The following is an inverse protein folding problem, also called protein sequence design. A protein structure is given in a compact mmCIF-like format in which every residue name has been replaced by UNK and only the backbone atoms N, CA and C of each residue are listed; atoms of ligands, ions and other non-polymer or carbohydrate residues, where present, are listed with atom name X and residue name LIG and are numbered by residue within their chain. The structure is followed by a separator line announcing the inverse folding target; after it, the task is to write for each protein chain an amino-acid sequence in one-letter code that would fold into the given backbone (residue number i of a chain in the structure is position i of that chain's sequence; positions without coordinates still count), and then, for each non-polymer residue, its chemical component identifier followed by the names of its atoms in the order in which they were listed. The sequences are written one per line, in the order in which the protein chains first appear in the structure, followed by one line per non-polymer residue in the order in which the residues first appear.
data_IF_318918310962
#
_entry.id   IF_318918310962
#
_cell.length_a   1.000
_cell.length_b   1.000
_cell.length_c   1.000
_cell.angle_alpha   90.00
_cell.angle_beta   90.00
_cell.angle_gamma   90.00
#
_symmetry.space_group_name_H-M   'P 1'
#
loop_
_entity.id
_entity.type
_entity.pdbx_description
1 polymer ?
#
# COMPACT_ATOMS: atom_id res chain seq x y z
N UNK A 1 -4.19 11.58 -0.70
CA UNK A 1 -4.73 11.01 0.83
C UNK A 1 -3.65 10.86 1.42
N UNK A 2 -3.00 11.29 2.56
CA UNK A 2 -2.05 10.76 3.16
C UNK A 2 -2.60 10.30 4.09
N UNK A 3 -2.83 8.80 3.83
CA UNK A 3 -3.61 7.78 5.67
C UNK A 3 -2.77 7.64 6.51
N UNK A 4 -3.25 7.86 7.81
CA UNK A 4 -2.88 8.42 8.97
C UNK A 4 -2.00 6.99 9.49
N UNK A 5 -0.78 7.72 10.36
CA UNK A 5 0.19 6.77 11.10
C UNK A 5 0.90 5.99 10.54
N UNK A 6 0.03 4.84 10.75
CA UNK A 6 0.81 3.72 10.10
C UNK A 6 1.32 3.39 8.89
N UNK A 7 0.41 4.22 7.70
CA UNK A 7 0.60 4.29 6.28
C UNK A 7 1.58 5.23 5.87
N UNK A 8 1.97 6.26 7.03
CA UNK A 8 2.77 7.56 6.54
C UNK A 8 3.86 6.84 6.23
N UNK A 9 4.25 7.15 4.81
CA UNK A 9 5.12 6.53 3.93
C UNK A 9 5.01 5.82 2.59
N UNK A 10 3.42 5.64 2.61
CA UNK A 10 3.26 4.68 1.76
C UNK A 10 2.24 5.38 1.13
N UNK A 11 2.23 5.64 -0.57
CA UNK A 11 1.48 6.31 -1.90
C UNK A 11 0.59 4.92 -2.44
N UNK A 12 -0.51 5.54 -3.20
CA UNK A 12 -1.86 4.74 -3.52
C UNK A 12 -1.52 5.03 -5.22
N UNK A 13 -1.17 4.28 -5.88
CA UNK A 13 -1.64 4.50 -7.43
C UNK A 13 -2.99 3.66 -7.89
N UNK A 14 -3.52 4.89 -8.39
CA UNK A 14 -5.33 4.06 -9.49
C UNK A 14 -4.52 3.41 -10.93
N UNK A 15 -5.24 2.47 -11.08
CA UNK A 15 -4.92 1.69 -11.77
C UNK A 15 -6.63 0.72 -12.41
N UNK A 16 -7.06 1.51 -13.26
CA UNK A 16 -8.46 1.42 -13.70
C UNK A 16 -9.37 1.27 -12.57
N UNK A 17 -9.71 -0.31 -12.01
CA UNK A 17 -10.19 -0.47 -11.11
C UNK A 17 -9.64 -1.22 -9.50
N UNK A 18 -8.28 -1.59 -10.15
CA UNK A 18 -7.28 -1.81 -8.87
C UNK A 18 -6.86 -0.40 -8.60
N UNK A 19 -6.13 -0.72 -7.25
CA UNK A 19 -5.08 0.41 -6.68
C UNK A 19 -3.80 -0.66 -6.56
N UNK A 20 -2.69 0.45 -6.25
CA UNK A 20 -1.53 -0.29 -6.33
C UNK A 20 -1.09 0.36 -4.63
N UNK A 21 -0.36 0.37 -3.80
CA UNK A 21 -0.42 0.46 -2.67
C UNK A 21 1.24 0.22 -2.74
N UNK A 22 2.20 1.51 -2.50
CA UNK A 22 3.64 1.09 -2.53
C UNK A 22 4.51 1.97 -2.29
N UNK A 23 5.51 2.19 -1.38
CA UNK A 23 6.32 3.17 -0.72
C UNK A 23 7.76 3.06 -1.32
N UNK A 24 8.10 4.66 -1.12
CA UNK A 24 9.94 4.72 -2.13
C UNK A 24 10.15 4.64 -0.96
N UNK A 25 11.59 3.71 -1.10
CA UNK A 25 12.98 3.51 -0.63
C UNK A 25 13.50 4.61 -0.49
N UNK A 26 14.56 4.94 0.63
CA UNK A 26 15.22 5.85 0.57
C UNK A 26 16.21 5.63 -0.29
N UNK A 27 16.41 4.67 -1.21
CA UNK A 27 17.47 3.97 -2.39
C UNK A 27 16.61 4.74 -3.95
N UNK A 28 15.46 5.36 -3.66
CA UNK A 28 14.99 5.30 -4.62
C UNK A 28 14.14 3.96 -5.41
N UNK A 29 14.15 3.19 -4.89
CA UNK A 29 13.23 1.64 -5.32
C UNK A 29 12.04 1.77 -4.85
N UNK A 30 11.23 1.27 -5.69
CA UNK A 30 9.63 1.28 -5.38
C UNK A 30 9.45 0.12 -4.95
N UNK A 31 8.73 0.08 -3.28
CA UNK A 31 8.55 -1.69 -2.81
C UNK A 31 6.91 -1.71 -2.96
N UNK A 32 6.27 -2.55 -3.65
CA UNK A 32 4.88 -2.84 -3.81
C UNK A 32 4.82 -3.38 -2.91
N UNK A 33 3.88 -3.03 -2.02
CA UNK A 33 3.19 -3.44 -0.58
C UNK A 33 1.91 -4.30 -1.08
N UNK A 34 0.92 -3.86 -1.48
CA UNK A 34 0.00 -4.20 -2.09
C UNK A 34 -0.54 -3.89 -3.46
N UNK A 35 -1.65 -4.98 -4.10
CA UNK A 35 -2.20 -4.73 -5.14
C UNK A 35 -3.55 -5.08 -5.49
N UNK A 36 -4.66 -4.79 -5.89
CA UNK A 36 -5.68 -5.24 -5.23
C UNK A 36 -7.45 -4.02 -5.80
N UNK A 37 -8.56 -4.58 -5.64
CA UNK A 37 -9.40 -3.80 -5.96
C UNK A 37 -9.83 -3.03 -4.62
N UNK A 38 -10.22 -2.36 -5.41
CA UNK A 38 -10.95 -0.80 -4.19
C UNK A 38 -10.96 -1.62 -2.81
N UNK A 39 -12.12 -2.91 -2.55
CA UNK A 39 -12.72 -3.10 -1.50
C UNK A 39 -11.78 -3.96 -1.03
N UNK A 40 -11.20 -4.80 -1.63
CA UNK A 40 -9.84 -5.40 -0.87
C UNK A 40 -8.56 -5.25 -0.41
N UNK A 41 -8.38 -4.25 -0.83
CA UNK A 41 -6.50 -3.54 -0.97
C UNK A 41 -6.55 -3.00 0.59
N UNK A 42 -7.33 -2.63 1.17
CA UNK A 42 -6.60 -2.01 2.55
C UNK A 42 -7.09 -2.98 3.77
N UNK A 43 -8.13 -3.89 3.70
CA UNK A 43 -7.84 -5.08 4.11
C UNK A 43 -6.52 -6.33 4.29
N UNK A 44 -6.19 -6.32 2.84
CA UNK A 44 -5.93 -7.43 2.18
C UNK A 44 -3.84 -6.51 2.53
N UNK A 45 -3.84 -5.05 2.88
CA UNK A 45 -2.53 -4.66 3.75
C UNK A 45 -2.45 -4.64 4.89
N UNK A 46 -3.67 -4.28 5.31
CA UNK A 46 -3.31 -4.63 7.11
C UNK A 46 -3.25 -6.20 7.57
N UNK A 47 -3.73 -6.90 6.80
CA UNK A 47 -3.20 -8.13 7.38
C UNK A 47 -1.69 -8.84 6.85
N UNK A 48 -1.34 -8.90 5.73
CA UNK A 48 0.17 -8.58 5.53
C UNK A 48 0.92 -7.78 6.04
N UNK A 49 0.55 -6.71 6.74
CA UNK A 49 1.52 -6.02 7.75
C UNK A 49 1.41 -6.62 8.63
N UNK A 50 0.33 -7.02 9.48
CA UNK A 50 0.02 -7.63 10.61
C UNK A 50 0.57 -8.91 10.74
N UNK A 51 0.83 -9.92 9.76
CA UNK A 51 1.24 -11.11 9.56
C UNK A 51 2.91 -11.60 9.47
N UNK A 52 3.58 -10.45 9.78
CA UNK A 52 5.23 -9.96 10.08
C UNK A 52 5.83 -9.31 11.19
N UNK A 53 4.93 -9.06 12.09
CA UNK A 53 5.15 -8.59 13.32
C UNK A 53 5.40 -9.40 14.45
#
# INVERSE_FOLDING_TARGET
KTLKDELAGLRSFRVSQFRIIYRISRREHIEIVAIGPRERIYEETYRLLNRNK
#
